data_IF_781548049667
#
_entry.id   IF_781548049667
#
_cell.length_a   1.000
_cell.length_b   1.000
_cell.length_c   1.000
_cell.angle_alpha   90.00
_cell.angle_beta   90.00
_cell.angle_gamma   90.00
#
_symmetry.space_group_name_H-M   'P 1'
#
loop_
_entity.id
_entity.type
_entity.pdbx_description
1 polymer ?
#
# COMPACT_ATOMS: atom_id res chain seq x y z
N UNK A 1 -8.70 15.59 13.84
CA UNK A 1 -10.08 15.34 13.60
C UNK A 1 -10.57 14.24 14.43
N UNK A 2 -10.01 13.13 14.61
CA UNK A 2 -10.47 12.13 14.94
C UNK A 2 -9.91 11.90 16.50
N UNK A 3 -9.33 12.56 16.95
CA UNK A 3 -9.17 12.63 18.49
C UNK A 3 -9.95 13.99 19.34
N UNK A 4 -10.35 14.82 18.48
CA UNK A 4 -11.81 15.77 18.84
C UNK A 4 -13.41 15.17 18.38
N UNK A 5 -13.53 13.78 18.41
CA UNK A 5 -14.61 13.41 17.97
C UNK A 5 -14.89 12.22 18.99
N UNK A 6 -15.63 12.77 20.00
CA UNK A 6 -15.49 12.06 21.31
C UNK A 6 -16.21 10.63 20.63
N UNK A 7 -16.35 9.76 21.79
CA UNK A 7 -16.54 8.02 21.71
C UNK A 7 -17.87 7.93 21.35
N UNK A 8 -18.26 7.24 20.47
CA UNK A 8 -19.59 6.51 20.03
C UNK A 8 -20.30 7.49 18.80
N UNK A 9 -19.72 8.59 18.52
CA UNK A 9 -19.98 9.29 17.15
C UNK A 9 -19.13 8.83 15.98
N UNK A 10 -20.11 8.83 14.83
CA UNK A 10 -19.25 9.16 13.28
C UNK A 10 -18.79 10.19 13.50
N UNK A 11 -17.43 10.62 13.37
CA UNK A 11 -16.17 11.84 13.01
C UNK A 11 -17.44 12.17 11.27
N UNK A 12 -18.33 12.62 11.45
CA UNK A 12 -18.85 13.68 9.75
C UNK A 12 -17.41 14.62 9.28
N UNK A 13 -17.33 14.14 8.07
CA UNK A 13 -16.13 15.19 7.19
C UNK A 13 -16.54 16.61 7.50
N UNK A 14 -17.64 17.36 8.41
CA UNK A 14 -17.27 18.78 8.83
C UNK A 14 -16.66 18.86 9.80
N UNK A 15 -16.03 17.70 10.58
CA UNK A 15 -15.12 18.26 11.38
C UNK A 15 -13.73 17.69 11.17
N UNK A 16 -13.61 17.19 9.70
CA UNK A 16 -12.62 17.09 9.35
C UNK A 16 -12.51 18.47 9.00
N UNK A 17 -13.07 19.17 7.96
CA UNK A 17 -12.85 20.22 7.15
C UNK A 17 -12.68 21.47 8.23
N UNK A 18 -13.57 21.60 9.77
CA UNK A 18 -12.88 22.38 10.71
C UNK A 18 -11.67 22.54 11.03
N UNK A 19 -11.44 20.99 11.07
CA UNK A 19 -9.88 20.93 11.72
C UNK A 19 -8.75 21.61 10.93
N UNK A 20 -8.87 21.31 9.76
CA UNK A 20 -8.37 21.65 8.20
C UNK A 20 -8.33 23.41 8.39
N UNK A 21 -9.53 23.87 8.65
CA UNK A 21 -9.73 25.01 8.00
C UNK A 21 -8.85 25.86 9.34
N UNK A 22 -8.75 25.54 10.79
CA UNK A 22 -8.39 25.89 11.53
C UNK A 22 -6.98 25.65 11.85
N UNK A 23 -6.16 25.11 11.30
CA UNK A 23 -4.82 24.95 11.12
C UNK A 23 -4.23 25.71 9.74
N UNK A 24 -5.44 25.67 8.69
CA UNK A 24 -4.98 26.82 8.04
C UNK A 24 -4.77 28.36 8.55
N UNK A 25 -5.73 28.42 9.63
CA UNK A 25 -5.71 30.01 10.19
C UNK A 25 -4.89 29.90 11.75
N UNK A 26 -4.03 30.02 11.32
CA UNK A 26 -2.53 29.63 12.59
C UNK A 26 -2.95 29.05 13.65
N UNK A 27 -3.87 28.42 13.94
CA UNK A 27 -4.05 27.45 15.26
C UNK A 27 -2.91 26.22 15.19
N UNK A 28 -2.16 25.91 16.65
CA UNK A 28 -1.68 24.96 16.21
C UNK A 28 -2.66 23.51 16.76
N UNK A 29 -1.60 22.30 16.39
CA UNK A 29 -2.04 21.13 16.88
C UNK A 29 -2.81 20.83 18.05
N UNK A 30 -1.93 21.35 19.34
CA UNK A 30 -1.96 21.50 20.84
C UNK A 30 -3.23 22.41 21.09
N UNK A 31 -3.40 23.40 20.35
CA UNK A 31 -4.81 24.50 20.59
C UNK A 31 -5.84 23.87 19.93
N UNK A 32 -6.07 22.66 19.02
CA UNK A 32 -7.23 22.34 18.53
C UNK A 32 -7.83 20.51 19.32
N UNK A 33 -6.65 20.38 20.08
CA UNK A 33 -7.04 19.35 21.09
C UNK A 33 -7.76 19.62 22.24
N UNK A 34 -7.10 20.74 23.10
CA UNK A 34 -7.37 21.00 24.19
C UNK A 34 -7.25 19.88 25.22
N UNK A 35 -7.62 19.45 26.23
CA UNK A 35 -7.76 17.71 27.00
C UNK A 35 -8.16 16.70 26.61
N UNK A 36 -7.74 16.48 25.19
CA UNK A 36 -8.22 15.06 24.76
C UNK A 36 -6.56 14.99 24.11
N UNK A 37 -5.41 14.69 25.03
CA UNK A 37 -4.35 14.48 24.57
C UNK A 37 -4.25 13.21 24.88
N UNK A 38 -4.91 11.96 25.88
CA UNK A 38 -4.59 10.94 25.50
C UNK A 38 -5.14 10.23 24.44
N UNK A 39 -6.33 10.71 23.85
CA UNK A 39 -6.70 10.19 22.05
C UNK A 39 -5.75 11.21 20.54
N UNK A 40 -5.50 11.89 21.16
CA UNK A 40 -4.35 12.57 20.43
C UNK A 40 -3.32 11.42 20.55
N UNK A 41 -2.74 11.11 21.38
CA UNK A 41 -1.35 10.50 21.31
C UNK A 41 -1.47 8.91 20.85
N UNK A 42 -2.89 8.35 20.72
CA UNK A 42 -3.07 7.74 20.61
C UNK A 42 -3.25 6.99 18.42
N UNK A 43 -3.93 7.95 18.46
CA UNK A 43 -3.97 8.48 17.16
C UNK A 43 -2.97 8.68 16.45
N UNK A 44 -2.35 9.61 17.30
CA UNK A 44 -0.53 10.21 15.96
C UNK A 44 0.01 8.97 15.87
N UNK A 45 0.50 8.66 17.14
CA UNK A 45 0.91 7.16 17.07
C UNK A 45 0.48 6.00 15.77
N UNK A 46 -0.65 5.79 15.71
CA UNK A 46 -1.44 5.03 14.73
C UNK A 46 -0.90 4.98 13.50
N UNK A 47 -0.90 6.93 13.10
CA UNK A 47 -0.96 7.17 11.64
C UNK A 47 0.62 7.17 11.61
N UNK A 48 1.24 7.60 12.81
CA UNK A 48 3.06 7.52 12.49
C UNK A 48 3.51 6.27 12.17
N UNK A 49 2.72 4.92 12.24
CA UNK A 49 3.10 3.77 12.52
C UNK A 49 3.16 3.78 10.76
N UNK A 50 1.86 4.00 10.54
CA UNK A 50 1.55 3.86 8.84
C UNK A 50 2.04 4.88 8.03
N UNK A 51 1.67 5.88 8.46
CA UNK A 51 2.14 6.83 7.02
C UNK A 51 3.61 7.72 7.05
N UNK A 52 4.27 7.35 8.46
CA UNK A 52 5.52 8.01 9.14
C UNK A 52 6.55 7.33 7.68
N UNK A 53 7.37 8.99 7.22
CA UNK A 53 7.82 8.69 6.20
C UNK A 53 7.16 8.63 4.70
N UNK A 54 5.88 7.89 4.62
CA UNK A 54 4.75 8.07 3.32
C UNK A 54 4.36 9.80 2.80
N UNK A 55 4.74 10.20 3.90
CA UNK A 55 3.96 11.96 3.87
C UNK A 55 5.07 13.13 4.01
N UNK A 56 5.46 13.84 2.86
CA UNK A 56 6.22 14.46 3.01
C UNK A 56 6.85 15.35 1.20
N UNK A 57 7.58 16.55 1.68
CA UNK A 57 7.51 16.89 0.13
C UNK A 57 8.68 16.00 -0.59
N UNK A 58 7.79 15.62 -1.88
CA UNK A 58 8.87 14.99 -3.32
C UNK A 58 8.36 16.01 -4.53
N UNK A 59 9.06 15.33 -5.29
CA UNK A 59 8.64 16.30 -6.65
C UNK A 59 7.87 15.41 -7.56
N UNK A 60 7.44 16.15 -8.83
CA UNK A 60 6.17 14.96 -9.94
C UNK A 60 6.49 15.99 -11.50
N UNK A 61 7.03 14.65 -11.77
CA UNK A 61 7.12 15.52 -13.04
C UNK A 61 6.14 15.69 -13.88
N UNK A 62 5.68 16.83 -14.41
CA UNK A 62 4.23 17.44 -15.02
C UNK A 62 5.00 18.75 -16.33
N UNK A 63 3.88 18.05 -17.27
CA UNK A 63 4.32 18.47 -18.75
C UNK A 63 6.29 18.94 -18.64
N UNK A 64 6.70 17.84 -18.24
CA UNK A 64 8.45 18.04 -19.03
C UNK A 64 9.07 18.65 -17.48
N UNK A 65 8.39 19.28 -16.69
CA UNK A 65 8.91 20.03 -15.37
C UNK A 65 8.44 19.36 -14.21
N UNK A 66 9.92 19.44 -13.10
CA UNK A 66 9.90 19.04 -11.92
C UNK A 66 8.84 20.09 -11.14
N UNK A 67 8.05 19.55 -10.46
CA UNK A 67 6.93 20.60 -9.67
C UNK A 67 7.54 20.06 -8.52
N UNK A 68 7.65 21.07 -6.96
CA UNK A 68 7.42 20.34 -5.99
C UNK A 68 5.77 20.32 -5.15
N UNK A 69 5.91 19.16 -4.64
CA UNK A 69 4.35 18.48 -4.27
C UNK A 69 4.85 18.16 -2.58
N UNK A 70 3.79 18.14 -2.00
CA UNK A 70 3.75 17.61 -0.76
C UNK A 70 2.37 16.95 -0.57
N UNK A 71 2.46 15.55 0.51
CA UNK A 71 1.63 14.92 0.61
C UNK A 71 2.19 12.99 0.63
N UNK A 72 1.21 12.23 0.44
CA UNK A 72 1.17 11.22 0.11
C UNK A 72 2.42 10.80 -1.37
N UNK A 73 3.65 9.85 -0.87
CA UNK A 73 5.01 9.39 -1.50
C UNK A 73 4.17 8.23 -2.13
N UNK A 74 3.39 7.50 -2.16
CA UNK A 74 3.00 6.61 -2.82
C UNK A 74 1.83 6.55 -4.25
N UNK A 75 1.88 5.24 -4.76
CA UNK A 75 1.15 5.29 -5.78
C UNK A 75 0.31 3.47 -5.47
N UNK A 76 -0.96 3.76 -6.08
CA UNK A 76 -1.58 2.67 -6.59
C UNK A 76 -0.75 1.49 -6.62
N UNK A 77 -0.73 0.27 -5.88
CA UNK A 77 -0.04 -0.76 -6.83
C UNK A 77 -0.67 -1.54 -8.24
N UNK A 78 -1.84 -0.98 -8.73
CA UNK A 78 -2.01 -1.02 -9.96
C UNK A 78 -1.97 0.29 -11.07
N UNK A 79 -1.19 -0.27 -12.16
CA UNK A 79 -0.78 0.80 -13.03
C UNK A 79 -2.17 1.52 -13.55
N UNK A 80 -1.70 3.11 -13.78
CA UNK A 80 -3.11 4.37 -13.91
C UNK A 80 -3.52 3.32 -15.18
N UNK A 81 -4.25 3.80 -15.71
CA UNK A 81 -5.32 3.16 -16.60
C UNK A 81 -6.00 2.19 -16.49
N UNK A 82 -6.08 0.88 -15.82
CA UNK A 82 -6.24 -0.13 -15.73
C UNK A 82 -7.09 -0.27 -14.54
N UNK A 83 -8.81 -0.65 -15.04
CA UNK A 83 -9.51 -1.34 -13.85
C UNK A 83 -9.50 -2.01 -13.09
N UNK A 84 -9.70 -1.83 -11.43
CA UNK A 84 -9.61 -2.93 -10.34
C UNK A 84 -10.60 -2.59 -9.71
N UNK A 85 -10.92 -3.69 -8.65
CA UNK A 85 -11.76 -3.57 -7.53
C UNK A 85 -10.89 -4.09 -6.26
N UNK A 86 -11.60 -3.17 -5.13
CA UNK A 86 -10.77 -3.53 -3.94
C UNK A 86 -11.23 -4.54 -2.70
N UNK A 87 -11.38 -5.97 -2.63
CA UNK A 87 -11.59 -6.39 -2.18
C UNK A 87 -11.26 -6.71 -0.67
N UNK A 88 -11.75 -5.99 0.39
CA UNK A 88 -11.23 -5.71 1.92
C UNK A 88 -11.31 -7.11 2.17
N UNK A 89 -10.66 -8.09 2.46
CA UNK A 89 -10.62 -9.10 3.46
C UNK A 89 -9.59 -9.60 4.32
N UNK A 90 -9.02 -7.72 4.73
CA UNK A 90 -7.83 -7.95 5.84
C UNK A 90 -7.90 -8.79 7.15
N UNK A 91 -7.58 -9.84 7.54
CA UNK A 91 -7.89 -10.45 8.68
C UNK A 91 -8.69 -11.69 8.16
N UNK A 92 -9.47 -12.21 6.88
CA UNK A 92 -9.96 -13.05 6.77
C UNK A 92 -8.98 -14.25 6.96
N UNK A 93 -10.13 -15.42 6.87
CA UNK A 93 -8.95 -17.12 7.25
C UNK A 93 -8.80 -17.37 5.78
N UNK A 94 -8.04 -18.00 5.66
CA UNK A 94 -7.53 -19.04 4.69
C UNK A 94 -6.67 -20.15 5.31
N UNK A 95 -6.58 -21.09 4.85
CA UNK A 95 -6.61 -22.64 5.08
C UNK A 95 -5.63 -22.92 4.46
N UNK A 96 -5.45 -22.76 3.32
CA UNK A 96 -4.14 -23.75 2.25
C UNK A 96 -2.72 -24.02 3.32
N UNK A 97 -2.51 -25.42 3.30
CA UNK A 97 -1.63 -25.69 4.46
C UNK A 97 -1.81 -25.65 5.60
N UNK A 98 -2.44 -24.53 6.09
CA UNK A 98 -2.64 -24.20 7.47
C UNK A 98 -3.47 -23.42 7.81
N UNK A 99 -4.70 -23.37 8.81
CA UNK A 99 -5.40 -21.62 9.19
C UNK A 99 -4.24 -20.67 9.53
N UNK A 100 -4.44 -19.65 8.79
CA UNK A 100 -3.59 -18.22 9.10
C UNK A 100 -4.55 -16.99 8.63
N UNK A 101 -4.11 -15.97 8.95
CA UNK A 101 -5.29 -14.71 8.54
C UNK A 101 -4.55 -14.54 7.57
N UNK A 102 -5.13 -13.99 6.80
CA UNK A 102 -4.70 -12.56 5.48
C UNK A 102 -3.93 -11.35 6.27
N UNK A 103 -2.99 -11.05 6.19
CA UNK A 103 -2.51 -9.80 6.14
C UNK A 103 -1.92 -8.92 5.01
N UNK A 104 -3.28 -8.79 4.03
CA UNK A 104 -3.13 -8.30 2.91
C UNK A 104 -4.76 -7.89 2.48
N UNK A 105 -4.62 -6.95 1.52
CA UNK A 105 -5.98 -7.01 0.54
C UNK A 105 -6.20 -7.31 -0.89
N UNK A 106 -7.15 -8.37 -1.08
CA UNK A 106 -6.75 -8.45 -2.87
C UNK A 106 -7.94 -7.28 -3.49
N UNK A 107 -6.83 -7.25 -4.62
CA UNK A 107 -7.21 -6.00 -5.56
C UNK A 107 -7.41 -7.39 -7.33
N UNK A 108 -8.90 -6.95 -7.03
CA UNK A 108 -9.56 -8.12 -8.24
C UNK A 108 -8.88 -7.12 -9.74
N UNK A 109 -8.54 -7.88 -10.70
CA UNK A 109 -7.93 -7.35 -12.10
C UNK A 109 -8.08 -7.75 -12.90
N UNK A 110 -7.66 -7.35 -14.37
CA UNK A 110 -7.74 -8.51 -15.31
C UNK A 110 -6.23 -8.94 -15.81
N UNK A 111 -6.15 -10.31 -15.71
CA UNK A 111 -5.20 -11.05 -16.13
C UNK A 111 -3.89 -10.03 -16.79
N UNK A 112 -2.56 -10.11 -16.42
CA UNK A 112 -1.76 -9.31 -17.26
C UNK A 112 -1.45 -7.70 -16.85
N UNK A 113 -2.82 -7.51 -15.93
CA UNK A 113 -2.62 -6.13 -15.30
C UNK A 113 -1.25 -5.87 -15.14
N UNK A 114 -0.59 -4.34 -15.62
CA UNK A 114 0.72 -4.27 -14.65
C UNK A 114 0.69 -3.31 -13.62
N UNK A 115 1.87 -4.44 -12.43
CA UNK A 115 1.67 -3.88 -11.06
C UNK A 115 3.01 -2.99 -10.81
N UNK A 116 2.42 -2.06 -9.86
CA UNK A 116 3.73 -1.31 -10.00
C UNK A 116 4.04 -0.91 -8.24
N UNK A 117 5.35 -0.20 -8.46
CA UNK A 117 5.62 -0.44 -6.90
C UNK A 117 5.18 1.13 -6.17
N UNK A 118 4.26 0.36 -5.18
CA UNK A 118 3.89 1.80 -4.20
C UNK A 118 4.49 2.49 -3.60
N UNK A 119 5.64 2.29 -3.43
CA UNK A 119 7.00 2.65 -2.76
C UNK A 119 8.63 2.56 -3.22
N UNK A 120 9.39 3.26 -3.26
CA UNK A 120 10.38 3.46 -3.45
C UNK A 120 11.58 2.22 -2.74
N UNK A 121 12.10 1.53 -3.09
CA UNK A 121 12.81 0.40 -1.89
C UNK A 121 13.97 -0.50 -2.73
N UNK A 122 14.45 -1.19 -2.21
CA UNK A 122 15.19 -2.33 -2.66
C UNK A 122 14.35 -3.50 -2.66
N UNK A 123 14.42 -4.40 -3.92
CA UNK A 123 13.86 -5.65 -4.45
C UNK A 123 14.68 -6.38 -3.50
N UNK A 124 14.40 -6.85 -2.27
CA UNK A 124 14.44 -8.03 -0.86
C UNK A 124 14.44 -9.48 -1.60
N UNK A 125 13.31 -9.69 -2.14
CA UNK A 125 13.21 -11.08 -2.58
C UNK A 125 12.16 -10.95 -3.84
N UNK A 126 12.53 -12.08 -4.82
CA UNK A 126 11.79 -12.41 -5.93
C UNK A 126 11.55 -13.76 -6.10
N UNK A 127 10.56 -14.27 -6.61
CA UNK A 127 10.15 -15.97 -7.23
C UNK A 127 9.01 -16.68 -6.70
N UNK A 128 8.95 -17.76 -6.58
CA UNK A 128 7.93 -18.32 -6.19
C UNK A 128 8.03 -18.64 -4.61
N UNK A 129 7.00 -18.90 -3.83
CA UNK A 129 6.43 -19.68 -2.71
C UNK A 129 4.80 -19.97 -2.97
N UNK A 130 4.88 -21.47 -2.36
CA UNK A 130 3.94 -22.19 -2.05
C UNK A 130 2.45 -21.49 -2.00
N UNK A 131 2.28 -20.29 -1.13
CA UNK A 131 1.32 -19.39 -0.68
C UNK A 131 0.82 -18.34 -1.87
N UNK A 132 1.92 -17.83 -1.92
CA UNK A 132 1.92 -16.35 -2.17
C UNK A 132 2.03 -16.51 -4.25
N UNK A 133 2.74 -17.35 -4.77
CA UNK A 133 2.65 -18.25 -5.84
C UNK A 133 4.48 -16.90 -6.62
N UNK A 134 4.04 -16.38 -7.58
CA UNK A 134 5.63 -15.88 -7.91
C UNK A 134 4.97 -14.60 -7.31
N UNK A 135 6.04 -13.92 -6.63
CA UNK A 135 5.92 -12.57 -5.74
C UNK A 135 7.22 -11.70 -5.80
N UNK A 136 6.77 -10.28 -5.55
CA UNK A 136 7.89 -9.53 -5.12
C UNK A 136 8.07 -9.31 -3.90
N UNK A 137 8.86 -8.91 -3.07
CA UNK A 137 8.80 -8.04 -1.64
C UNK A 137 10.50 -7.03 -1.98
N UNK A 138 9.21 -5.52 -1.46
CA UNK A 138 10.06 -4.77 -1.75
C UNK A 138 10.56 -3.89 -0.21
N UNK A 139 11.15 -3.40 0.22
CA UNK A 139 11.88 -3.01 1.39
C UNK A 139 11.61 -1.28 1.23
N UNK A 140 11.25 -0.40 1.79
CA UNK A 140 11.26 0.67 2.18
C UNK A 140 12.99 1.02 2.25
N UNK A 141 13.44 2.33 1.76
CA UNK A 141 14.92 2.88 1.59
C UNK A 141 14.93 3.22 2.75
N UNK A 142 13.76 3.60 4.33
CA UNK A 142 13.88 3.66 5.36
C UNK A 142 14.02 2.28 6.67
N UNK A 143 13.84 1.11 5.64
CA UNK A 143 13.55 0.02 6.34
C UNK A 143 12.65 -0.08 7.57
N UNK A 144 11.55 0.76 7.55
CA UNK A 144 10.32 0.72 8.04
C UNK A 144 9.27 -0.36 7.24
N UNK A 145 8.73 0.14 6.02
CA UNK A 145 7.97 -0.87 5.63
C UNK A 145 8.24 -2.23 4.31
N UNK A 146 7.76 -2.95 4.03
CA UNK A 146 7.65 -4.38 3.69
C UNK A 146 6.65 -4.49 2.65
N UNK A 147 6.65 -4.43 1.53
CA UNK A 147 5.64 -4.31 0.38
C UNK A 147 5.94 -5.87 -0.26
N UNK A 148 4.44 -6.40 -0.05
CA UNK A 148 4.74 -7.36 -0.77
C UNK A 148 3.22 -7.88 -1.48
N UNK A 149 4.30 -8.27 -3.47
CA UNK A 149 2.73 -8.41 -3.99
C UNK A 149 2.75 -9.68 -4.62
N UNK A 150 1.99 -10.48 -4.03
CA UNK A 150 1.89 -11.77 -4.75
C UNK A 150 1.12 -12.52 -5.78
N UNK A 151 0.78 -13.82 -6.36
CA UNK A 151 -0.35 -14.20 -7.25
C UNK A 151 0.35 -13.70 -8.61
N UNK A 152 1.72 -13.27 -8.73
CA UNK A 152 1.61 -12.77 -10.38
C UNK A 152 1.71 -13.65 -11.09
N UNK A 153 1.23 -13.39 -12.21
CA UNK A 153 1.19 -13.95 -13.55
C UNK A 153 2.22 -15.33 -14.10
N UNK A 154 1.40 -16.53 -14.68
CA UNK A 154 2.38 -17.50 -15.04
C UNK A 154 3.22 -17.50 -15.89
N UNK A 155 4.54 -17.92 -15.81
CA UNK A 155 5.37 -17.65 -16.95
C UNK A 155 5.87 -16.43 -17.17
N UNK A 156 4.91 -15.22 -17.26
CA UNK A 156 6.02 -13.94 -17.08
C UNK A 156 5.41 -13.15 -16.18
N UNK A 157 6.08 -13.48 -14.77
CA UNK A 157 5.51 -13.19 -13.63
C UNK A 157 5.84 -11.23 -13.52
N UNK A 158 7.36 -11.35 -13.60
CA UNK A 158 8.18 -10.30 -13.38
C UNK A 158 8.56 -9.22 -14.54
N UNK A 159 8.65 -7.90 -14.66
CA UNK A 159 8.86 -7.05 -15.34
C UNK A 159 10.29 -7.50 -15.65
N UNK A 160 10.42 -6.84 -17.42
CA UNK A 160 11.81 -7.75 -18.11
C UNK A 160 13.23 -6.73 -17.48
N UNK A 161 14.00 -7.70 -16.76
CA UNK A 161 15.38 -7.42 -16.16
C UNK A 161 15.19 -6.89 -14.87
N UNK A 162 14.23 -6.86 -13.90
CA UNK A 162 14.12 -6.62 -12.67
C UNK A 162 14.46 -8.19 -12.45
N UNK A 163 15.25 -7.76 -11.12
CA UNK A 163 16.45 -8.60 -10.38
C UNK A 163 16.01 -8.31 -9.02
N UNK A 164 16.77 -9.11 -7.97
CA UNK A 164 16.66 -8.80 -6.49
C UNK A 164 17.78 -8.36 -6.58
N UNK A 165 18.00 -7.05 -5.13
CA UNK A 165 19.32 -6.22 -5.52
C UNK A 165 18.72 -5.10 -6.41
N UNK A 166 17.96 -5.47 -6.90
CA UNK A 166 17.55 -4.00 -7.95
C UNK A 166 16.98 -2.69 -7.05
N UNK A 167 17.11 -1.83 -7.33
CA UNK A 167 16.42 -0.19 -6.55
C UNK A 167 15.77 -0.22 -6.97
N UNK A 168 14.31 0.32 -6.82
CA UNK A 168 12.47 0.72 -8.12
C UNK A 168 12.23 1.56 -6.95
N UNK A 169 11.94 2.77 -7.82
CA UNK A 169 11.14 3.79 -7.41
C UNK A 169 9.64 3.54 -7.69
N UNK A 170 9.28 4.35 -6.74
CA UNK A 170 7.58 4.44 -6.57
C UNK A 170 6.97 5.06 -8.68
N UNK A 171 6.30 3.65 -8.23
CA UNK A 171 5.47 3.98 -10.04
C UNK A 171 6.25 2.52 -10.72
N UNK A 172 7.25 2.53 -10.36
CA UNK A 172 8.34 1.41 -10.97
C UNK A 172 7.65 0.42 -11.56
N UNK A 173 7.42 -0.46 -12.85
CA UNK A 173 6.85 -1.65 -13.53
C UNK A 173 7.70 -2.40 -12.20
N UNK A 174 6.77 -3.83 -11.54
CA UNK A 174 7.26 -4.67 -10.68
C UNK A 174 7.03 -6.21 -11.62
N UNK A 175 5.08 -6.06 -12.23
CA UNK A 175 5.43 -7.24 -12.71
C UNK A 175 3.97 -7.49 -13.41
N UNK A 176 3.11 -8.45 -13.22
CA UNK A 176 1.72 -8.34 -14.07
C UNK A 176 1.32 -9.33 -13.22
N UNK A 177 -0.12 -9.15 -12.78
CA UNK A 177 -1.21 -9.66 -12.17
C UNK A 177 -1.93 -10.89 -12.77
N UNK A 178 -1.77 -11.66 -11.88
CA UNK A 178 -1.94 -13.47 -12.20
C UNK A 178 -3.13 -13.99 -11.16
N UNK A 179 -2.38 -14.85 -11.07
CA UNK A 179 -3.56 -16.05 -10.22
C UNK A 179 -2.51 -17.00 -9.16
N UNK A 180 -1.31 -17.38 -9.64
CA UNK A 180 -0.76 -18.15 -9.20
C UNK A 180 -0.25 -18.17 -7.92
N UNK A 181 -0.24 -19.25 -7.11
CA UNK A 181 -0.45 -19.76 -6.04
C UNK A 181 -1.05 -21.02 -5.04
N UNK A 182 -1.14 -21.06 -3.94
CA UNK A 182 -1.43 -22.31 -3.29
C UNK A 182 -1.20 -23.26 -3.84
N UNK A 183 -0.14 -23.65 -4.37
CA UNK A 183 0.37 -25.01 -4.98
C UNK A 183 2.04 -25.02 -4.36
N UNK A 184 2.26 -26.87 -4.44
CA UNK A 184 3.58 -27.07 -4.17
C UNK A 184 4.49 -27.33 -5.36
N UNK A 185 3.46 -27.08 -6.52
CA UNK A 185 4.20 -26.75 -7.71
C UNK A 185 4.84 -25.58 -8.29
N UNK A 186 5.93 -25.68 -8.57
CA UNK A 186 6.16 -23.96 -9.20
C UNK A 186 5.11 -23.64 -10.84
N UNK A 187 4.83 -22.37 -10.40
CA UNK A 187 4.48 -22.05 -11.83
C UNK A 187 3.07 -22.62 -12.02
N UNK A 188 2.10 -22.26 -11.13
CA UNK A 188 0.99 -23.13 -11.24
C UNK A 188 -0.44 -21.88 -10.69
N UNK A 189 -1.78 -21.65 -11.50
CA UNK A 189 -2.50 -21.04 -11.66
C UNK A 189 -3.55 -21.90 -11.08
N UNK A 190 -3.39 -21.72 -9.37
CA UNK A 190 -3.98 -22.37 -8.88
C UNK A 190 -5.51 -21.65 -7.80
N UNK A 191 -5.02 -20.78 -8.13
CA UNK A 191 -6.65 -19.73 -7.52
C UNK A 191 -7.38 -19.11 -8.66
N UNK A 192 -8.81 -19.51 -8.17
CA UNK A 192 -9.76 -19.01 -9.11
C UNK A 192 -9.63 -17.61 -10.02
N UNK A 193 -9.69 -16.99 -8.74
CA UNK A 193 -9.56 -15.29 -9.57
C UNK A 193 -8.18 -14.37 -9.90
N UNK A 194 -8.68 -13.59 -10.94
CA UNK A 194 -6.97 -12.78 -10.86
C UNK A 194 -7.31 -11.78 -9.91
N UNK A 195 -5.82 -11.62 -9.08
CA UNK A 195 -5.88 -11.02 -8.27
C UNK A 195 -3.82 -10.22 -7.77
#
# INVERSE_FOLDING_TARGET
ALAGCRTGGKCGLSSVKKAVSDLKGDKSPEELLGSNDRYYDYYHRAYEGVLGGLVGSYAIEKDGKWVPTYGLKAFSPIAAGYDYSHYDDFGATRSFGFRRKHLGNDLMGTLGTPVVAVEGGLVEAMGWNRYGGWRIGIRSFDSRRYYYYAHLKKDTPFAPNLREGDIVQAGDLLGFMGRTGYSDRENVNNIETVH
#
